data_IF_431031511476
#
_entry.id   IF_431031511476
#
_cell.length_a   1.000
_cell.length_b   1.000
_cell.length_c   1.000
_cell.angle_alpha   90.00
_cell.angle_beta   90.00
_cell.angle_gamma   90.00
#
_symmetry.space_group_name_H-M   'P 1'
#
loop_
_entity.id
_entity.type
_entity.pdbx_description
1 polymer ?
#
# COMPACT_ATOMS: atom_id res chain seq x y z
N UNK A 1 -10.44 21.50 62.96
CA UNK A 1 -10.97 21.44 61.48
C UNK A 1 -10.05 21.36 60.59
N UNK A 2 -8.99 20.59 60.31
CA UNK A 2 -7.77 20.74 59.46
C UNK A 2 -7.89 20.61 57.93
N UNK A 3 -8.43 21.43 57.01
CA UNK A 3 -8.28 21.53 55.77
C UNK A 3 -6.57 21.36 54.83
N UNK A 4 -6.73 19.89 54.10
CA UNK A 4 -5.77 19.18 53.69
C UNK A 4 -5.96 19.88 52.20
N UNK A 5 -4.51 20.97 51.79
CA UNK A 5 -4.78 21.23 50.30
C UNK A 5 -3.86 19.78 49.71
N UNK A 6 -4.15 19.21 48.70
CA UNK A 6 -3.67 18.68 47.74
C UNK A 6 -3.18 19.23 46.76
N UNK A 7 -1.75 19.26 46.60
CA UNK A 7 -0.84 19.77 45.37
C UNK A 7 -0.77 19.07 44.41
N UNK A 8 -1.61 18.98 43.52
CA UNK A 8 -1.20 18.06 41.97
C UNK A 8 0.00 18.79 41.51
N UNK A 9 0.93 17.81 41.52
CA UNK A 9 2.07 18.20 40.49
C UNK A 9 1.74 17.84 39.04
N UNK A 10 1.70 18.37 38.33
CA UNK A 10 1.59 18.08 36.55
C UNK A 10 2.71 18.31 36.72
N UNK A 11 2.97 16.88 36.20
CA UNK A 11 4.72 16.26 35.56
C UNK A 11 4.36 16.55 33.90
N UNK A 12 4.80 17.34 33.39
CA UNK A 12 5.13 17.59 32.16
C UNK A 12 6.09 16.55 31.50
N UNK A 13 6.12 15.80 30.94
CA UNK A 13 7.03 14.91 30.33
C UNK A 13 7.01 15.53 28.91
N UNK A 14 7.85 16.33 29.28
CA UNK A 14 8.83 16.28 27.47
C UNK A 14 8.79 15.40 26.89
N UNK A 15 8.16 14.61 26.20
CA UNK A 15 9.10 13.64 24.88
C UNK A 15 9.65 14.24 23.64
N UNK A 16 10.89 14.15 23.89
CA UNK A 16 12.25 14.36 23.16
C UNK A 16 11.22 13.86 21.65
N UNK A 17 10.43 13.69 20.79
CA UNK A 17 10.78 12.93 19.34
C UNK A 17 12.30 13.26 18.84
N UNK A 18 13.44 12.52 18.96
CA UNK A 18 14.13 12.08 18.33
C UNK A 18 13.73 12.70 16.91
N UNK A 19 14.30 13.12 16.28
CA UNK A 19 13.54 13.89 14.74
C UNK A 19 14.63 12.80 13.58
N UNK A 20 14.03 12.03 13.56
CA UNK A 20 14.40 10.99 12.36
C UNK A 20 13.17 10.28 11.41
N UNK A 21 12.19 10.87 11.50
CA UNK A 21 11.08 10.03 11.03
C UNK A 21 10.23 11.49 10.60
N UNK A 22 10.48 12.77 10.51
CA UNK A 22 9.22 13.57 9.75
C UNK A 22 9.41 14.00 8.62
N UNK A 23 10.58 13.59 7.62
CA UNK A 23 10.19 13.98 6.04
C UNK A 23 9.38 12.11 5.55
N UNK A 24 9.44 11.52 6.24
CA UNK A 24 8.69 10.13 5.57
C UNK A 24 7.10 10.49 5.78
N UNK A 25 6.87 11.39 6.61
CA UNK A 25 5.42 11.93 6.82
C UNK A 25 5.10 13.03 5.90
N UNK A 26 5.57 13.67 5.49
CA UNK A 26 4.94 14.85 4.56
C UNK A 26 4.60 14.25 3.50
N UNK A 27 3.73 15.09 3.29
CA UNK A 27 2.22 15.17 2.49
C UNK A 27 2.95 15.91 0.83
N UNK A 28 3.35 14.81 -0.35
CA UNK A 28 3.31 15.33 -1.44
C UNK A 28 1.95 15.60 -1.91
N UNK A 29 1.06 14.70 -2.08
CA UNK A 29 0.13 14.98 -2.62
C UNK A 29 -1.02 14.55 -1.65
N UNK A 30 -2.40 15.52 -2.02
CA UNK A 30 -3.73 15.78 -1.57
C UNK A 30 -4.46 15.59 -2.53
N UNK A 31 -5.41 14.09 -2.05
CA UNK A 31 -6.35 13.41 -2.42
C UNK A 31 -7.73 13.68 -1.75
N UNK A 32 -8.54 14.16 -2.15
CA UNK A 32 -9.82 14.70 -1.20
C UNK A 32 -9.17 15.06 0.04
N UNK A 33 -9.52 14.57 1.22
CA UNK A 33 -9.08 14.75 2.37
C UNK A 33 -7.86 14.01 2.56
N UNK A 34 -7.51 12.35 2.07
CA UNK A 34 -6.11 11.93 2.05
C UNK A 34 -5.45 12.65 1.53
N UNK A 35 -3.97 12.41 2.14
CA UNK A 35 -3.26 12.58 2.34
C UNK A 35 -1.64 11.64 1.63
N UNK A 36 -1.20 11.78 0.15
CA UNK A 36 -0.39 10.83 0.08
C UNK A 36 1.35 11.33 0.59
N UNK A 37 1.89 10.37 1.19
CA UNK A 37 3.01 10.66 1.96
C UNK A 37 4.37 10.69 1.03
N UNK A 38 5.27 10.98 1.42
CA UNK A 38 6.68 10.93 0.68
C UNK A 38 6.90 9.20 0.58
N UNK A 39 6.81 8.84 2.11
CA UNK A 39 7.37 7.22 1.95
C UNK A 39 6.80 6.36 1.18
N UNK A 40 5.05 6.39 1.42
CA UNK A 40 4.27 5.66 0.32
C UNK A 40 5.06 6.51 -1.07
N UNK A 41 5.24 7.63 -1.51
CA UNK A 41 5.96 6.91 -2.97
C UNK A 41 7.06 6.43 -3.33
N UNK A 42 8.29 6.66 -2.14
CA UNK A 42 9.46 6.27 -2.08
C UNK A 42 8.99 4.89 -2.16
N UNK A 43 8.09 4.01 -1.66
CA UNK A 43 8.05 2.72 -1.30
C UNK A 43 7.62 1.82 -2.65
N UNK A 44 6.42 2.46 -3.44
CA UNK A 44 6.00 2.37 -4.50
C UNK A 44 7.19 2.63 -6.05
N UNK A 45 7.81 3.65 -5.54
CA UNK A 45 8.63 4.07 -6.78
C UNK A 45 9.95 2.81 -6.72
N UNK A 46 10.29 2.25 -5.48
CA UNK A 46 11.53 1.46 -4.88
C UNK A 46 10.88 0.22 -5.78
N UNK A 47 9.44 -0.16 -5.57
CA UNK A 47 8.92 -1.72 -6.19
C UNK A 47 9.08 -1.60 -7.79
N UNK A 48 8.70 -0.42 -8.30
CA UNK A 48 8.89 -0.36 -9.75
C UNK A 48 10.13 -0.02 -10.50
N UNK A 49 11.31 0.25 -9.53
CA UNK A 49 12.23 1.02 -10.18
C UNK A 49 13.50 -0.20 -10.04
N UNK A 50 13.34 -0.68 -8.53
CA UNK A 50 13.92 -1.91 -7.87
C UNK A 50 14.45 -2.98 -8.19
N UNK A 51 13.30 -3.68 -9.58
CA UNK A 51 13.32 -5.00 -8.89
C UNK A 51 13.26 -4.94 -10.86
N UNK A 52 13.98 -6.13 -11.27
CA UNK A 52 13.75 -6.51 -12.94
C UNK A 52 15.49 -5.96 -13.76
N UNK A 53 14.61 -5.95 -15.34
CA UNK A 53 15.94 -5.33 -16.19
C UNK A 53 16.27 -4.37 -16.16
N UNK A 54 15.71 -3.49 -15.19
CA UNK A 54 16.88 -2.07 -15.40
C UNK A 54 18.30 -2.44 -14.12
N UNK A 55 17.76 -2.91 -12.82
CA UNK A 55 18.63 -3.47 -11.76
C UNK A 55 19.49 -4.07 -12.63
N UNK A 56 19.47 -5.62 -13.76
CA UNK A 56 19.67 -6.25 -14.01
C UNK A 56 20.74 -5.46 -14.93
N UNK A 57 20.41 -4.51 -15.79
CA UNK A 57 21.32 -3.88 -16.70
C UNK A 57 22.12 -2.86 -15.89
N UNK A 58 22.20 -2.71 -14.73
CA UNK A 58 23.13 -1.54 -14.17
C UNK A 58 22.72 -0.26 -14.02
N UNK A 59 21.20 0.07 -14.54
CA UNK A 59 20.89 1.49 -14.10
C UNK A 59 19.76 1.58 -12.96
N UNK A 60 20.41 2.50 -12.16
CA UNK A 60 20.13 3.32 -11.13
C UNK A 60 19.04 4.50 -11.77
N UNK A 61 18.15 3.92 -11.57
CA UNK A 61 16.91 4.88 -12.02
C UNK A 61 16.90 6.34 -10.97
N UNK A 62 17.06 6.50 -9.50
CA UNK A 62 17.14 7.49 -8.71
C UNK A 62 18.53 8.02 -8.95
N UNK A 63 19.48 7.46 -9.49
CA UNK A 63 20.53 8.68 -9.68
C UNK A 63 20.81 9.74 -10.22
N UNK A 64 19.43 10.24 -11.27
CA UNK A 64 19.19 10.81 -11.98
C UNK A 64 17.61 11.28 -12.11
N UNK A 65 17.09 12.33 -11.50
CA UNK A 65 15.88 12.32 -11.37
C UNK A 65 15.32 13.23 -12.39
N UNK A 66 16.04 13.62 -13.32
CA UNK A 66 15.66 14.19 -14.40
C UNK A 66 15.71 13.22 -15.74
N UNK A 67 16.35 11.85 -15.44
CA UNK A 67 16.24 11.59 -16.66
C UNK A 67 15.00 10.75 -17.15
N UNK A 68 15.04 10.51 -18.24
CA UNK A 68 13.31 10.36 -18.92
C UNK A 68 12.62 9.02 -18.30
N UNK A 69 13.49 7.92 -17.82
CA UNK A 69 13.12 6.87 -17.25
C UNK A 69 12.38 7.58 -15.84
N UNK A 70 13.51 8.33 -15.04
CA UNK A 70 12.98 8.32 -13.81
C UNK A 70 11.18 9.40 -13.44
N UNK A 71 11.26 10.14 -14.44
CA UNK A 71 10.02 11.28 -14.77
C UNK A 71 8.84 10.12 -15.10
N UNK A 72 9.51 9.62 -16.12
CA UNK A 72 8.22 8.20 -16.41
C UNK A 72 7.37 7.28 -15.22
N UNK A 73 8.31 6.95 -14.98
CA UNK A 73 8.03 6.09 -13.45
C UNK A 73 7.29 6.86 -12.25
N UNK A 74 7.75 7.89 -11.80
CA UNK A 74 7.36 9.18 -10.85
C UNK A 74 5.90 9.20 -11.50
N UNK A 75 5.27 9.86 -12.24
CA UNK A 75 4.15 9.87 -13.02
C UNK A 75 3.35 8.98 -12.90
N UNK A 76 3.69 8.01 -13.50
CA UNK A 76 3.14 6.27 -12.96
C UNK A 76 2.55 5.71 -11.80
N UNK A 77 3.83 6.40 -11.05
CA UNK A 77 3.42 5.80 -9.20
C UNK A 77 2.76 6.68 -8.64
N UNK A 78 2.85 7.84 -9.00
CA UNK A 78 2.09 9.34 -8.60
C UNK A 78 0.70 8.78 -9.10
N UNK A 79 0.26 8.48 -10.47
CA UNK A 79 -1.07 8.10 -10.59
C UNK A 79 -2.07 7.03 -10.27
N UNK A 80 -0.67 5.26 -9.73
CA UNK A 80 -1.43 4.72 -9.19
C UNK A 80 -1.54 4.68 -7.72
N UNK A 81 -1.10 5.63 -6.96
CA UNK A 81 -1.01 6.15 -5.35
C UNK A 81 -2.32 7.61 -5.46
N UNK A 82 -2.97 7.92 -6.57
CA UNK A 82 -4.04 8.44 -6.70
C UNK A 82 -5.14 7.58 -6.74
N UNK A 83 -4.94 6.89 -7.76
CA UNK A 83 -6.10 5.85 -7.95
C UNK A 83 -6.42 4.62 -6.86
N UNK A 84 -5.19 4.02 -6.12
CA UNK A 84 -5.42 3.88 -5.05
C UNK A 84 -6.14 4.50 -4.17
N UNK A 85 -5.64 5.73 -3.67
CA UNK A 85 -6.61 6.32 -2.27
C UNK A 85 -7.96 6.37 -2.54
N UNK A 86 -8.48 6.83 -4.15
CA UNK A 86 -9.78 7.14 -4.49
C UNK A 86 -10.41 5.74 -4.12
N UNK A 87 -9.83 4.58 -4.56
CA UNK A 87 -10.27 3.68 -4.50
C UNK A 87 -10.70 2.91 -2.85
N UNK A 88 -9.66 3.16 -2.58
CA UNK A 88 -9.52 2.82 -0.78
C UNK A 88 -10.93 3.70 -0.07
N UNK A 89 -10.47 5.13 -0.49
CA UNK A 89 -11.89 5.95 -0.02
C UNK A 89 -13.28 5.32 -0.80
N UNK A 90 -13.42 4.85 -1.96
CA UNK A 90 -15.17 4.34 -1.95
C UNK A 90 -15.01 3.31 -1.38
N UNK A 91 -14.43 2.09 -1.40
CA UNK A 91 -14.32 1.15 -0.38
C UNK A 91 -14.65 0.97 1.23
N UNK A 92 -14.04 2.52 1.63
CA UNK A 92 -14.29 2.75 3.15
C UNK A 92 -15.91 3.00 2.93
N UNK A 93 -16.10 4.19 2.25
CA UNK A 93 -17.89 4.99 2.27
C UNK A 93 -18.51 3.62 1.67
N UNK A 94 -18.63 2.24 0.89
CA UNK A 94 -19.66 1.09 0.70
C UNK A 94 -19.16 0.09 2.17
N UNK A 95 -18.34 0.95 3.30
CA UNK A 95 -18.57 -0.40 3.96
C UNK A 95 -17.88 -1.71 3.66
N UNK A 96 -16.85 -2.10 2.45
CA UNK A 96 -16.62 -3.59 2.40
C UNK A 96 -15.39 -3.37 2.95
N UNK A 97 -15.50 -4.87 3.64
CA UNK A 97 -14.48 -5.40 4.29
C UNK A 97 -13.94 -7.21 3.93
N UNK A 98 -13.10 -6.75 3.96
CA UNK A 98 -11.98 -8.23 3.47
C UNK A 98 -11.69 -8.83 5.03
N UNK A 99 -12.19 -10.01 4.96
CA UNK A 99 -12.25 -11.12 6.31
C UNK A 99 -10.61 -11.93 6.08
N UNK A 100 -10.10 -12.34 7.24
CA UNK A 100 -9.16 -13.50 6.80
C UNK A 100 -9.74 -14.61 5.59
N UNK A 101 -11.28 -14.98 6.03
CA UNK A 101 -11.64 -16.03 5.19
C UNK A 101 -12.02 -15.71 3.87
N UNK A 102 -12.07 -14.20 3.97
CA UNK A 102 -12.04 -14.25 2.07
C UNK A 102 -10.51 -14.45 1.42
N UNK A 103 -9.32 -13.68 2.47
CA UNK A 103 -8.43 -14.11 1.75
C UNK A 103 -7.58 -15.67 2.07
N UNK A 104 -8.17 -16.99 2.85
CA UNK A 104 -8.13 -18.16 2.84
C UNK A 104 -8.44 -18.94 1.76
N UNK A 105 -10.11 -18.15 1.48
CA UNK A 105 -10.62 -18.64 0.26
C UNK A 105 -10.04 -18.46 -1.03
N UNK A 106 -9.36 -17.28 -1.26
CA UNK A 106 -8.71 -16.71 -2.49
C UNK A 106 -7.38 -17.07 -2.42
N UNK A 107 -6.57 -17.65 -1.55
CA UNK A 107 -5.19 -18.57 -1.53
C UNK A 107 -5.72 -20.18 -1.71
N UNK A 108 -6.75 -20.57 -1.27
CA UNK A 108 -7.22 -22.07 -2.17
C UNK A 108 -7.68 -22.17 -3.25
N UNK A 109 -8.61 -21.07 -3.94
CA UNK A 109 -8.42 -21.17 -5.78
C UNK A 109 -7.73 -20.82 -6.21
N UNK A 110 -6.17 -20.19 -5.55
CA UNK A 110 -4.97 -20.27 -6.64
C UNK A 110 -4.39 -21.77 -6.00
N UNK A 111 -4.05 -21.97 -5.28
CA UNK A 111 -3.83 -23.40 -4.93
C UNK A 111 -4.26 -24.58 -6.00
N UNK A 112 -6.07 -25.14 -6.44
CA UNK A 112 -6.46 -25.42 -7.19
C UNK A 112 -6.13 -25.19 -8.37
N UNK A 113 -6.00 -24.43 -8.40
CA UNK A 113 -5.33 -23.71 -10.24
C UNK A 113 -4.30 -24.18 -10.48
N UNK A 114 -3.11 -23.89 -9.21
CA UNK A 114 -1.83 -24.52 -9.66
C UNK A 114 -1.82 -26.14 -9.70
N UNK A 115 -2.48 -26.69 -8.91
CA UNK A 115 -2.73 -28.34 -8.46
C UNK A 115 -1.94 -28.51 -7.13
N UNK A 116 -1.01 -27.93 -6.25
CA UNK A 116 -0.83 -27.82 -4.83
C UNK A 116 -0.29 -26.99 -4.24
N UNK A 117 -0.60 -27.00 -3.17
CA UNK A 117 0.41 -25.72 -1.66
C UNK A 117 1.74 -25.59 -2.21
N UNK A 118 2.65 -26.67 -2.06
CA UNK A 118 4.11 -26.90 -3.03
C UNK A 118 4.49 -26.10 -3.85
N UNK A 119 3.78 -26.40 -5.31
CA UNK A 119 3.66 -25.70 -6.44
C UNK A 119 3.35 -23.95 -5.89
N UNK A 120 2.36 -23.71 -5.31
CA UNK A 120 2.61 -22.76 -4.57
C UNK A 120 3.98 -21.94 -3.60
N UNK A 121 4.36 -22.54 -3.61
CA UNK A 121 5.47 -22.28 -2.51
C UNK A 121 6.66 -22.33 -3.37
N UNK A 122 6.85 -22.97 -4.32
CA UNK A 122 8.23 -23.12 -5.11
C UNK A 122 7.78 -21.62 -5.57
N UNK A 123 6.43 -21.32 -6.59
CA UNK A 123 6.51 -20.15 -7.25
C UNK A 123 6.85 -18.91 -6.45
N UNK A 124 6.10 -19.00 -4.74
CA UNK A 124 6.80 -17.98 -4.26
C UNK A 124 8.16 -17.81 -3.90
N UNK A 125 9.02 -18.91 -3.58
CA UNK A 125 10.30 -18.70 -3.21
C UNK A 125 11.09 -18.67 -4.60
N UNK A 126 10.94 -18.64 -5.97
CA UNK A 126 11.60 -18.69 -7.06
C UNK A 126 10.94 -16.60 -7.38
N UNK A 127 10.08 -16.13 -7.13
CA UNK A 127 9.97 -14.69 -7.19
C UNK A 127 10.71 -14.06 -5.69
N UNK A 128 11.17 -14.51 -4.93
CA UNK A 128 11.63 -14.03 -3.45
C UNK A 128 10.56 -13.30 -2.79
N UNK A 129 9.13 -13.94 -2.84
CA UNK A 129 7.96 -13.07 -2.33
C UNK A 129 7.50 -14.46 -1.15
N UNK A 130 7.52 -13.68 -0.19
CA UNK A 130 7.33 -14.01 1.24
C UNK A 130 5.63 -14.34 1.07
N UNK A 131 5.42 -15.57 1.95
CA UNK A 131 3.76 -15.81 2.12
C UNK A 131 3.39 -15.20 2.70
N UNK A 132 3.94 -14.09 3.51
CA UNK A 132 3.47 -12.41 4.09
C UNK A 132 2.58 -11.50 2.86
N UNK A 133 3.58 -11.16 2.43
CA UNK A 133 3.59 -10.51 1.41
C UNK A 133 2.48 -10.74 0.38
N UNK A 134 2.54 -12.18 -0.16
CA UNK A 134 1.68 -12.60 -0.68
C UNK A 134 0.23 -12.62 -0.31
N UNK A 135 0.49 -12.98 0.91
CA UNK A 135 -1.04 -12.62 1.67
C UNK A 135 -1.74 -11.13 1.53
N UNK A 136 -1.01 -10.44 1.98
CA UNK A 136 -1.40 -8.77 1.81
C UNK A 136 -1.40 -8.33 0.45
N UNK A 137 -0.71 -8.72 -0.46
CA UNK A 137 -1.14 -8.57 -1.92
C UNK A 137 -2.54 -9.11 -2.36
N UNK A 138 -2.59 -10.26 -1.82
CA UNK A 138 -3.71 -11.00 -2.44
C UNK A 138 -5.39 -10.06 -1.28
N UNK A 139 -4.77 -9.85 -0.16
CA UNK A 139 -5.78 -8.71 0.55
C UNK A 139 -6.37 -8.25 -0.50
N UNK A 140 -5.46 -6.82 -1.13
CA UNK A 140 -5.59 -5.80 -1.68
C UNK A 140 -6.43 -6.54 -3.50
N UNK A 141 -5.95 -7.39 -3.63
CA UNK A 141 -7.12 -7.99 -4.74
C UNK A 141 -8.28 -8.46 -4.22
N UNK A 142 -8.37 -8.99 -3.44
CA UNK A 142 -9.51 -9.41 -2.84
C UNK A 142 -10.67 -7.89 -2.80
N UNK A 143 -10.09 -7.40 -1.83
CA UNK A 143 -10.75 -5.94 -1.79
C UNK A 143 -11.42 -5.15 -3.34
N UNK A 144 -10.34 -5.25 -4.18
CA UNK A 144 -10.79 -5.03 -6.02
C UNK A 144 -11.67 -5.53 -6.06
N UNK A 145 -11.78 -6.55 -6.00
CA UNK A 145 -12.86 -7.84 -6.46
C UNK A 145 -14.12 -7.71 -5.71
N UNK A 146 -14.31 -7.47 -4.54
CA UNK A 146 -15.46 -7.26 -3.86
C UNK A 146 -15.97 -5.68 -4.26
N UNK A 147 -15.43 -4.87 -4.13
CA UNK A 147 -15.37 -3.39 -5.04
C UNK A 147 -15.87 -3.73 -6.37
N UNK A 148 -15.40 -4.05 -7.28
CA UNK A 148 -16.09 -4.33 -9.03
C UNK A 148 -17.09 -5.21 -8.68
N UNK A 149 -17.26 -6.29 -7.66
CA UNK A 149 -18.98 -6.98 -7.96
C UNK A 149 -20.15 -5.45 -7.48
N UNK A 150 -19.21 -4.82 -6.60
CA UNK A 150 -20.65 -4.02 -5.99
C UNK A 150 -21.00 -2.90 -6.91
N UNK A 151 -19.75 -2.35 -8.04
CA UNK A 151 -20.11 -1.39 -9.01
C UNK A 151 -21.18 -2.01 -9.91
N UNK A 152 -20.97 -3.61 -10.01
CA UNK A 152 -21.76 -4.06 -10.97
C UNK A 152 -20.48 -4.03 -12.33
N UNK A 153 -21.53 -4.89 -13.61
CA UNK A 153 -21.16 -4.42 -14.66
C UNK A 153 -21.08 -3.20 -15.41
N UNK A 154 -19.92 -2.14 -15.86
CA UNK A 154 -20.41 -1.02 -16.70
C UNK A 154 -21.05 -1.28 -18.05
N UNK A 155 -22.27 -0.62 -17.45
CA UNK A 155 -22.77 -0.51 -18.73
C UNK A 155 -22.27 0.84 -19.71
N UNK A 156 -21.44 0.50 -20.03
CA UNK A 156 -20.92 1.30 -21.17
C UNK A 156 -22.04 1.29 -22.46
N UNK A 157 -22.93 2.02 -22.25
CA UNK A 157 -23.75 2.59 -23.21
C UNK A 157 -23.25 3.56 -24.48
N UNK A 158 -22.67 2.40 -25.26
CA UNK A 158 -22.38 3.05 -26.23
C UNK A 158 -23.64 4.23 -26.95
N UNK A 159 -23.16 5.56 -26.94
CA UNK A 159 -23.96 6.42 -27.58
C UNK A 159 -23.12 7.12 -28.64
#
# INVERSE_FOLDING_TARGET
MRAKKLLATLAVSAVLFAGCGLKSQEAIIKVNDKKITQAQFDQMFDKQSGGGMLAAMGIDVKKDKNSFIYLLIKERVINELIVKTLLDEEIAKRGIEVTNKDVDNAVKEIIDKLGSKEQLDALLKQNGITASQFKKDLKEEVKMKKLAKELGPSTVSDA
#
